data_IF_547870701550
#
_entry.id   IF_547870701550
#
_cell.length_a   1.000
_cell.length_b   1.000
_cell.length_c   1.000
_cell.angle_alpha   90.00
_cell.angle_beta   90.00
_cell.angle_gamma   90.00
#
_symmetry.space_group_name_H-M   'P 1'
#
loop_
_entity.id
_entity.type
_entity.pdbx_description
1 polymer ?
#
# COMPACT_ATOMS: atom_id res chain seq x y z
N UNK A 1 -35.26 4.82 47.83
CA UNK A 1 -33.85 4.86 47.85
C UNK A 1 -33.83 6.68 48.56
N UNK A 2 -33.52 6.29 49.90
CA UNK A 2 -33.23 7.22 51.26
C UNK A 2 -32.63 8.44 49.97
N UNK A 3 -32.70 9.56 50.40
CA UNK A 3 -31.74 10.72 49.74
C UNK A 3 -30.04 10.40 50.55
N UNK A 4 -29.68 9.69 51.55
CA UNK A 4 -28.59 9.90 51.45
C UNK A 4 -27.90 8.61 50.57
N UNK A 5 -28.53 7.41 49.93
CA UNK A 5 -28.31 6.25 49.19
C UNK A 5 -28.33 7.11 47.96
N UNK A 6 -28.99 8.17 47.52
CA UNK A 6 -28.86 9.10 46.05
C UNK A 6 -28.03 9.51 45.84
N UNK A 7 -27.13 10.06 46.97
CA UNK A 7 -26.04 10.90 47.00
C UNK A 7 -24.92 10.07 46.63
N UNK A 8 -24.55 8.85 47.06
CA UNK A 8 -23.68 7.79 46.79
C UNK A 8 -23.61 7.27 46.04
N UNK A 9 -25.10 7.07 45.22
CA UNK A 9 -25.26 6.47 43.40
C UNK A 9 -24.66 7.82 42.98
N UNK A 10 -24.80 8.73 42.96
CA UNK A 10 -24.86 9.91 42.12
C UNK A 10 -23.11 9.99 42.18
N UNK A 11 -22.31 10.22 43.02
CA UNK A 11 -21.12 10.01 43.10
C UNK A 11 -20.34 8.69 42.44
N UNK A 12 -20.93 8.06 42.88
CA UNK A 12 -20.54 6.68 41.73
C UNK A 12 -20.32 6.99 40.34
N UNK A 13 -21.56 7.22 39.93
CA UNK A 13 -21.43 7.47 38.39
C UNK A 13 -20.55 8.67 37.84
N UNK A 14 -20.61 9.78 38.70
CA UNK A 14 -19.36 11.30 38.77
C UNK A 14 -17.60 10.58 38.81
N UNK A 15 -17.42 9.52 39.79
CA UNK A 15 -16.66 8.93 39.54
C UNK A 15 -15.76 8.61 37.98
N UNK A 16 -17.10 7.36 37.99
CA UNK A 16 -16.91 6.56 36.41
C UNK A 16 -17.21 7.58 35.35
N UNK A 17 -17.59 8.64 34.99
CA UNK A 17 -18.23 9.76 33.93
C UNK A 17 -16.46 10.24 34.25
N UNK A 18 -15.81 11.16 35.12
CA UNK A 18 -14.38 11.34 35.16
C UNK A 18 -13.25 10.37 34.85
N UNK A 19 -13.47 9.09 35.36
CA UNK A 19 -12.37 8.23 34.82
C UNK A 19 -12.60 8.33 33.14
N UNK A 20 -13.81 7.86 32.92
CA UNK A 20 -14.29 7.93 31.04
C UNK A 20 -13.61 9.31 30.40
N UNK A 21 -14.07 10.57 30.94
CA UNK A 21 -13.03 11.51 30.40
C UNK A 21 -11.88 11.94 30.54
N UNK A 22 -11.30 11.00 31.09
CA UNK A 22 -9.45 11.29 31.56
C UNK A 22 -9.18 10.30 30.27
N UNK A 23 -9.60 8.69 30.18
CA UNK A 23 -9.36 8.23 29.20
C UNK A 23 -9.49 8.59 27.52
N UNK A 24 -10.45 9.29 27.37
CA UNK A 24 -10.95 9.87 26.08
C UNK A 24 -10.01 10.83 25.58
N UNK A 25 -9.82 11.75 26.71
CA UNK A 25 -8.84 12.87 26.78
C UNK A 25 -7.10 12.32 26.52
N UNK A 26 -7.16 11.19 27.27
CA UNK A 26 -5.19 10.64 26.98
C UNK A 26 -5.47 9.88 25.33
N UNK A 27 -6.34 9.67 25.33
CA UNK A 27 -6.40 8.58 23.38
C UNK A 27 -6.07 9.99 22.48
N UNK A 28 -6.97 11.04 23.02
CA UNK A 28 -7.23 12.44 22.04
C UNK A 28 -6.30 13.32 21.64
N UNK A 29 -5.55 13.81 23.21
CA UNK A 29 -4.08 14.34 23.24
C UNK A 29 -3.33 13.59 23.25
N UNK A 30 -2.50 12.37 23.21
CA UNK A 30 -1.60 11.65 23.29
C UNK A 30 -1.72 10.80 21.77
N UNK A 31 -2.43 10.87 20.77
CA UNK A 31 -2.17 10.70 19.50
C UNK A 31 -0.52 11.30 18.53
N UNK A 32 0.57 11.38 19.51
CA UNK A 32 1.79 11.82 19.47
C UNK A 32 2.47 10.83 19.38
N UNK A 33 2.07 9.71 18.99
CA UNK A 33 2.89 8.46 19.01
C UNK A 33 3.52 7.97 17.55
N UNK A 34 4.47 7.81 16.91
CA UNK A 34 4.45 7.76 15.60
C UNK A 34 3.99 5.44 15.57
N UNK A 35 3.38 5.89 14.67
CA UNK A 35 3.23 4.16 14.08
C UNK A 35 4.02 4.32 12.59
N UNK A 36 4.44 3.04 13.42
CA UNK A 36 5.01 2.20 11.78
C UNK A 36 4.33 1.64 11.19
N UNK A 37 4.29 1.82 9.58
CA UNK A 37 3.42 1.18 8.41
C UNK A 37 4.25 0.69 7.48
N UNK A 38 4.05 -0.20 6.64
CA UNK A 38 4.30 -0.77 5.59
C UNK A 38 3.93 -0.25 4.47
N UNK A 39 4.27 0.33 4.07
CA UNK A 39 3.60 1.10 2.15
C UNK A 39 4.34 0.83 0.75
N UNK A 40 3.43 0.57 0.04
CA UNK A 40 4.17 0.52 -1.41
C UNK A 40 5.55 1.07 -1.80
N UNK A 41 6.47 0.74 -2.47
CA UNK A 41 7.48 0.92 -2.80
C UNK A 41 7.97 0.63 -3.99
N UNK A 42 8.31 1.67 -5.05
CA UNK A 42 8.84 1.89 -6.24
C UNK A 42 9.96 1.04 -6.60
N UNK A 43 9.92 -0.39 -7.11
CA UNK A 43 11.26 -1.47 -7.06
C UNK A 43 12.14 -0.82 -8.32
N UNK A 44 11.94 0.24 -8.82
CA UNK A 44 12.65 0.74 -10.31
C UNK A 44 13.79 1.65 -9.66
N UNK A 45 13.12 2.94 -8.74
CA UNK A 45 13.76 3.84 -8.80
C UNK A 45 14.18 3.62 -6.89
N UNK A 46 13.81 2.30 -6.05
CA UNK A 46 14.12 2.93 -4.54
C UNK A 46 14.28 1.52 -3.98
N UNK A 47 15.03 1.67 -2.98
CA UNK A 47 15.43 0.34 -2.48
C UNK A 47 14.20 -0.07 -1.65
N UNK A 48 13.19 -1.24 -1.55
CA UNK A 48 12.91 -1.55 -1.37
C UNK A 48 12.90 -2.87 -0.70
N UNK A 49 12.14 -2.88 0.88
CA UNK A 49 12.12 -4.45 1.18
C UNK A 49 11.35 -5.84 0.41
N UNK A 50 11.93 -6.94 0.68
CA UNK A 50 11.46 -7.88 -0.33
C UNK A 50 10.51 -8.68 0.45
N UNK A 51 9.14 -9.33 0.72
CA UNK A 51 8.84 -10.30 0.81
C UNK A 51 8.26 -11.16 0.35
N UNK A 52 8.38 -12.64 0.39
CA UNK A 52 7.71 -13.40 -0.28
C UNK A 52 6.35 -13.95 0.39
N UNK A 53 4.99 -13.93 -0.16
CA UNK A 53 4.50 -15.36 0.96
C UNK A 53 4.45 -16.70 0.36
N UNK A 54 4.13 -17.39 1.26
CA UNK A 54 4.11 -18.98 1.16
C UNK A 54 2.80 -19.75 1.04
N UNK A 55 2.49 -20.14 -0.37
CA UNK A 55 0.73 -20.54 -0.38
C UNK A 55 0.77 -22.00 0.55
N UNK A 56 1.72 -22.55 0.64
CA UNK A 56 1.55 -23.72 1.58
C UNK A 56 0.71 -23.32 3.43
N UNK A 57 1.71 -22.07 3.54
CA UNK A 57 0.90 -21.24 4.87
C UNK A 57 -0.28 -20.17 4.70
N UNK A 58 0.01 -19.64 3.97
CA UNK A 58 -1.14 -18.77 3.40
C UNK A 58 -1.90 -19.15 2.42
N UNK A 59 -3.51 -19.46 2.22
CA UNK A 59 -4.43 -19.07 1.02
C UNK A 59 -4.90 -18.20 0.21
N UNK A 60 -4.73 -16.92 0.62
CA UNK A 60 -4.56 -16.14 0.06
C UNK A 60 -3.37 -15.44 -0.61
N UNK A 61 -2.01 -16.03 -0.38
CA UNK A 61 -0.85 -16.21 -1.28
C UNK A 61 -1.56 -16.77 -2.94
N UNK A 62 -0.95 -15.87 -4.05
CA UNK A 62 -0.55 -16.47 -5.34
C UNK A 62 -0.19 -18.05 -5.40
N UNK A 63 -0.92 -18.82 -6.32
CA UNK A 63 -0.14 -19.43 -6.90
C UNK A 63 0.98 -19.00 -8.18
N UNK A 64 1.26 -17.91 -8.96
CA UNK A 64 2.23 -17.46 -9.23
C UNK A 64 3.10 -16.66 -8.58
N UNK A 65 4.44 -17.49 -9.11
CA UNK A 65 5.61 -17.11 -8.16
C UNK A 65 6.37 -15.75 -7.94
N UNK A 66 5.51 -14.86 -9.02
CA UNK A 66 6.51 -13.30 -9.19
C UNK A 66 4.81 -12.52 -9.02
N UNK A 67 3.89 -12.89 -8.41
CA UNK A 67 2.56 -12.29 -7.72
C UNK A 67 3.01 -12.45 -5.94
N UNK A 68 3.54 -13.31 -5.85
CA UNK A 68 4.46 -13.69 -4.76
C UNK A 68 5.22 -12.90 -4.02
N UNK A 69 5.92 -12.02 -4.83
CA UNK A 69 6.89 -11.13 -4.08
C UNK A 69 6.10 -9.61 -3.78
N UNK A 70 6.56 -9.27 -2.97
CA UNK A 70 5.84 -7.67 -2.45
C UNK A 70 6.70 -6.71 -2.37
N UNK A 71 7.01 -5.70 -2.54
CA UNK A 71 8.04 -4.66 -2.66
C UNK A 71 7.65 -3.64 -1.49
N UNK A 72 7.92 -3.30 -0.32
CA UNK A 72 6.95 -2.69 0.43
C UNK A 72 8.13 -1.40 1.02
N UNK A 73 8.31 -0.53 1.66
CA UNK A 73 9.19 0.50 2.59
C UNK A 73 8.47 0.94 3.58
N UNK A 74 8.99 1.31 4.74
CA UNK A 74 8.57 1.35 5.92
C UNK A 74 8.68 3.11 6.40
N UNK A 75 6.94 3.35 6.63
CA UNK A 75 6.69 4.78 6.96
C UNK A 75 6.93 4.99 8.38
N UNK A 76 7.31 5.88 9.23
CA UNK A 76 6.97 6.16 10.76
C UNK A 76 6.15 7.71 10.30
N UNK A 77 5.38 7.86 10.75
CA UNK A 77 4.33 9.05 10.61
C UNK A 77 3.50 9.13 12.03
N UNK A 78 3.56 10.08 12.57
CA UNK A 78 2.66 10.47 14.16
C UNK A 78 1.34 10.37 13.41
N UNK A 79 0.79 9.52 14.43
CA UNK A 79 -0.70 9.09 14.65
C UNK A 79 -1.67 10.16 14.53
N UNK A 80 -1.60 11.75 14.72
CA UNK A 80 -2.19 12.08 14.53
C UNK A 80 -2.25 13.39 13.42
N UNK A 81 -1.49 13.13 12.45
CA UNK A 81 -0.77 13.23 11.02
C UNK A 81 -1.29 12.39 10.07
N UNK A 82 -1.80 11.33 10.57
CA UNK A 82 -2.39 9.79 9.27
C UNK A 82 -3.58 10.30 9.06
N UNK A 83 -4.12 10.65 7.86
CA UNK A 83 -5.19 10.74 7.18
C UNK A 83 -6.30 9.74 7.79
N UNK A 84 -7.12 10.22 8.15
CA UNK A 84 -8.36 9.18 8.17
C UNK A 84 -8.96 8.53 7.34
N UNK A 85 -8.97 6.79 7.07
CA UNK A 85 -9.92 6.62 5.79
C UNK A 85 -11.28 6.85 5.62
N UNK A 86 -11.61 7.36 4.62
CA UNK A 86 -12.70 7.48 4.41
C UNK A 86 -13.81 6.09 4.45
N UNK A 87 -14.51 5.97 5.69
CA UNK A 87 -15.23 4.35 6.32
C UNK A 87 -16.64 4.05 4.91
N UNK A 88 -16.72 5.59 4.17
CA UNK A 88 -18.07 5.25 3.17
C UNK A 88 -17.25 4.54 2.03
N UNK A 89 -16.32 5.32 1.26
CA UNK A 89 -15.98 4.63 -0.25
C UNK A 89 -15.00 3.63 0.15
N UNK A 90 -14.34 3.46 0.90
CA UNK A 90 -12.80 2.29 1.61
C UNK A 90 -11.76 2.59 0.90
N UNK A 91 -11.91 3.80 0.98
CA UNK A 91 -10.76 4.85 0.07
C UNK A 91 -9.56 5.29 1.36
N UNK A 92 -8.54 4.59 1.36
CA UNK A 92 -7.80 5.35 2.18
C UNK A 92 -6.91 6.15 1.41
N UNK A 93 -6.27 7.64 1.87
CA UNK A 93 -5.31 7.68 0.96
C UNK A 93 -4.36 7.05 1.51
N UNK A 94 -3.46 7.31 -0.04
CA UNK A 94 -2.05 6.27 0.00
C UNK A 94 -0.78 7.12 0.85
N UNK A 95 -0.09 6.41 1.94
CA UNK A 95 0.51 7.33 3.12
C UNK A 95 2.02 7.52 2.10
N UNK A 96 2.15 9.32 2.14
CA UNK A 96 3.27 9.26 1.56
C UNK A 96 3.75 10.24 2.69
N UNK A 97 5.33 10.57 2.79
CA UNK A 97 5.63 11.42 3.32
C UNK A 97 5.95 13.16 2.87
N UNK A 98 5.48 13.09 1.59
CA UNK A 98 5.88 14.29 1.07
C UNK A 98 5.60 15.58 1.34
N UNK A 99 6.58 16.41 2.08
CA UNK A 99 6.72 17.70 2.71
C UNK A 99 6.16 17.67 4.52
N UNK A 100 5.99 16.56 4.79
CA UNK A 100 5.57 16.04 6.02
C UNK A 100 6.76 15.66 6.86
N UNK A 101 6.89 16.80 8.16
CA UNK A 101 7.68 16.75 9.29
C UNK A 101 7.85 15.98 10.35
N UNK A 102 6.82 15.69 10.02
CA UNK A 102 6.46 14.47 11.36
C UNK A 102 6.66 13.02 10.53
N UNK A 103 6.94 12.77 9.58
CA UNK A 103 6.94 11.65 8.83
C UNK A 103 8.59 11.13 8.08
N UNK A 104 8.57 10.06 8.09
CA UNK A 104 10.39 9.34 7.83
C UNK A 104 10.36 8.08 7.07
N UNK A 105 10.70 7.68 6.07
CA UNK A 105 10.80 7.24 5.28
C UNK A 105 11.94 6.52 5.13
N UNK A 106 11.63 5.09 5.57
CA UNK A 106 12.81 4.15 6.28
C UNK A 106 12.98 3.35 4.88
N UNK A 107 13.96 3.21 3.67
CA UNK A 107 13.83 2.40 2.82
C UNK A 107 14.99 1.12 3.15
N UNK A 108 14.92 0.13 2.59
CA UNK A 108 15.83 -0.86 2.61
C UNK A 108 17.09 -0.51 2.58
N UNK A 109 18.26 -1.18 3.76
CA UNK A 109 19.43 -0.77 3.87
C UNK A 109 20.19 -2.32 4.94
N UNK A 110 21.22 -2.31 4.63
CA UNK A 110 22.25 -3.14 5.56
C UNK A 110 21.62 -2.96 6.86
N UNK A 111 21.63 -1.68 7.22
CA UNK A 111 21.39 -1.68 8.66
C UNK A 111 20.10 -2.27 9.60
N UNK A 112 18.90 -1.41 8.21
CA UNK A 112 17.86 -1.66 8.43
C UNK A 112 16.80 -3.13 8.68
N UNK A 113 18.02 -4.29 7.42
CA UNK A 113 17.31 -5.88 7.34
C UNK A 113 17.02 -6.20 8.37
N UNK A 114 16.20 -6.85 9.15
CA UNK A 114 16.11 -8.03 9.81
C UNK A 114 16.46 -8.95 9.13
N UNK A 115 16.50 -10.22 10.27
CA UNK A 115 17.03 -11.51 10.11
C UNK A 115 16.14 -11.92 9.26
N UNK A 116 16.35 -12.32 8.05
CA UNK A 116 15.27 -12.51 6.92
C UNK A 116 14.38 -12.01 6.55
N UNK A 117 14.74 -10.65 6.27
CA UNK A 117 14.53 -9.73 5.22
C UNK A 117 15.59 -9.66 3.85
N UNK A 118 14.99 -9.06 2.86
CA UNK A 118 15.97 -8.75 1.92
C UNK A 118 15.72 -7.69 1.16
N UNK A 119 17.03 -7.25 0.84
CA UNK A 119 16.53 -5.79 -0.44
C UNK A 119 16.55 -5.71 -1.91
N UNK A 120 15.99 -5.02 -2.24
CA UNK A 120 15.74 -5.20 -4.03
C UNK A 120 16.78 -4.79 -4.10
N UNK A 121 17.54 -4.95 -5.63
CA UNK A 121 18.42 -3.55 -6.55
C UNK A 121 17.35 -3.33 -7.48
N UNK A 122 17.56 -2.05 -7.59
CA UNK A 122 16.40 -1.21 -8.86
C UNK A 122 17.11 -1.88 -10.17
N UNK A 123 18.56 -2.10 -9.91
CA UNK A 123 19.04 -2.05 -11.96
C UNK A 123 18.71 -3.26 -11.93
N UNK A 124 18.81 -4.37 -10.83
CA UNK A 124 18.81 -5.58 -11.46
C UNK A 124 17.25 -5.35 -11.75
N UNK A 125 16.43 -5.39 -10.84
CA UNK A 125 14.98 -5.56 -10.99
C UNK A 125 14.29 -4.54 -12.53
N UNK A 126 15.69 -3.69 -12.97
CA UNK A 126 14.69 -3.32 -13.89
C UNK A 126 15.48 -4.11 -15.62
N UNK A 127 16.25 -4.63 -15.44
CA UNK A 127 17.17 -5.40 -16.09
C UNK A 127 16.34 -6.54 -16.24
N UNK A 128 15.56 -7.10 -15.23
CA UNK A 128 14.73 -8.56 -15.00
C UNK A 128 13.30 -8.19 -15.92
N UNK A 129 12.68 -6.78 -16.15
CA UNK A 129 11.46 -6.74 -16.62
C UNK A 129 11.90 -6.23 -18.24
N UNK A 130 13.30 -5.80 -18.19
CA UNK A 130 13.44 -5.78 -20.19
C UNK A 130 13.88 -7.26 -20.83
N UNK A 131 14.16 -8.01 -19.65
CA UNK A 131 14.50 -9.45 -20.30
C UNK A 131 13.41 -10.02 -20.79
N UNK A 132 12.08 -10.08 -19.76
CA UNK A 132 10.87 -10.50 -19.54
C UNK A 132 9.75 -9.94 -20.62
N UNK A 133 10.03 -8.51 -21.38
CA UNK A 133 9.21 -8.09 -21.69
C UNK A 133 10.10 -8.34 -23.22
N UNK A 134 11.23 -8.88 -23.59
CA UNK A 134 11.98 -9.35 -24.92
C UNK A 134 11.23 -10.72 -25.16
N UNK A 135 11.41 -11.75 -24.28
CA UNK A 135 10.81 -13.01 -24.19
C UNK A 135 9.36 -13.00 -24.66
N UNK A 136 8.34 -12.29 -24.27
CA UNK A 136 7.12 -12.03 -24.48
C UNK A 136 6.57 -11.44 -26.10
N UNK A 137 7.46 -11.01 -26.68
CA UNK A 137 7.70 -10.80 -28.14
C UNK A 137 7.97 -11.80 -29.18
N UNK A 138 8.84 -12.74 -29.08
CA UNK A 138 8.98 -14.06 -29.61
C UNK A 138 8.16 -15.36 -29.54
N UNK A 139 6.91 -14.92 -30.03
CA UNK A 139 5.93 -16.25 -29.96
C UNK A 139 5.00 -16.05 -31.16
N UNK A 140 5.39 -15.77 -32.27
CA UNK A 140 4.87 -16.11 -34.07
C UNK A 140 5.79 -16.87 -34.40
N UNK A 141 5.88 -18.40 -34.04
CA UNK A 141 6.21 -19.17 -34.74
C UNK A 141 5.19 -19.70 -36.02
N UNK A 142 5.75 -18.93 -37.45
CA UNK A 142 4.95 -19.57 -38.41
C UNK A 142 5.93 -20.12 -39.16
N UNK A 143 6.69 -21.18 -38.98
CA UNK A 143 6.70 -22.40 -40.57
C UNK A 143 5.45 -22.64 -40.89
N UNK A 144 4.75 -22.18 -41.20
CA UNK A 144 3.31 -22.35 -41.95
C UNK A 144 2.65 -21.11 -42.39
N UNK A 145 3.12 -20.72 -43.70
CA UNK A 145 2.65 -19.73 -44.73
C UNK A 145 1.23 -19.47 -44.86
N UNK A 146 0.45 -18.50 -44.18
CA UNK A 146 -0.41 -17.67 -44.28
C UNK A 146 -0.47 -16.50 -43.38
N UNK A 147 0.46 -15.11 -43.68
CA UNK A 147 -0.03 -14.12 -43.39
C UNK A 147 -0.64 -13.46 -44.72
N UNK A 148 -2.02 -13.38 -44.88
CA UNK A 148 -2.81 -12.32 -45.64
C UNK A 148 -2.62 -11.35 -45.02
N UNK A 149 -2.23 -10.57 -45.43
CA UNK A 149 -2.10 -8.96 -45.79
C UNK A 149 -3.87 -9.13 -46.57
N UNK A 150 -4.64 -8.28 -45.45
CA UNK A 150 -5.98 -7.64 -46.95
C UNK A 150 -5.76 -6.14 -45.79
N UNK A 151 -5.13 -5.44 -46.19
CA UNK A 151 -6.01 -4.70 -47.52
C UNK A 151 -7.13 -4.00 -47.26
N UNK A 152 -7.02 -2.71 -46.77
CA UNK A 152 -8.46 -1.99 -46.23
C UNK A 152 -7.75 -0.32 -46.27
N UNK A 153 -7.45 0.29 -46.93
CA UNK A 153 -7.37 1.42 -47.46
C UNK A 153 -8.82 1.70 -47.79
N UNK A 154 -9.22 2.87 -46.86
CA UNK A 154 -10.51 3.14 -47.27
C UNK A 154 -10.51 4.36 -47.41
N UNK A 155 -10.61 5.22 -49.16
CA UNK A 155 -10.17 6.65 -49.39
C UNK A 155 -10.57 7.79 -48.71
N UNK A 156 -10.44 9.08 -49.18
CA UNK A 156 -10.87 10.36 -49.28
C UNK A 156 -12.03 10.38 -50.59
N UNK A 157 -13.64 11.07 -50.03
CA UNK A 157 -14.00 11.70 -51.16
C UNK A 157 -15.02 12.48 -50.71
N UNK A 158 -14.47 13.83 -51.13
CA UNK A 158 -15.06 14.87 -50.49
C UNK A 158 -16.35 14.90 -52.03
N UNK A 159 -17.75 15.20 -51.69
CA UNK A 159 -18.04 16.64 -52.62
C UNK A 159 -19.25 16.43 -52.06
N UNK A 160 -19.55 18.23 -52.43
CA UNK A 160 -20.57 18.98 -52.37
C UNK A 160 -22.17 18.48 -52.12
N UNK A 161 -22.78 19.22 -51.33
CA UNK A 161 -24.23 20.07 -52.02
C UNK A 161 -25.52 19.33 -51.85
N UNK A 162 -26.46 19.29 -51.12
CA UNK A 162 -27.79 20.20 -50.89
C UNK A 162 -28.03 20.63 -49.67
#
# INVERSE_FOLDING_TARGET
MDKKSKIIIALFFIVIFIVSAMSFYKVLAQNNYYVKMETDCDPEKEKCFIKECNPEEDSECPENQEERISYSKIINKKASAIPACDSKNETCLELNCEGDRFCQETFCDEKNVEKGETCNDPEAYIKAQEEKNTSSEEGCDNESADCTGSGGDNPEESQDGL
#
